data_IF_946288877847
#
_entry.id   IF_946288877847
#
_cell.length_a   1.000
_cell.length_b   1.000
_cell.length_c   1.000
_cell.angle_alpha   90.00
_cell.angle_beta   90.00
_cell.angle_gamma   90.00
#
_symmetry.space_group_name_H-M   'P 1'
#
loop_
_entity.id
_entity.type
_entity.pdbx_description
1 polymer ?
#
# COMPACT_ATOMS: atom_id res chain seq x y z
N UNK A 1 -14.86 1.43 15.25
CA UNK A 1 -14.47 0.37 14.56
C UNK A 1 -13.27 0.27 13.47
N UNK A 2 -13.72 1.38 12.60
CA UNK A 2 -12.89 1.43 11.26
C UNK A 2 -11.17 1.43 11.61
N UNK A 3 -10.71 2.21 12.54
CA UNK A 3 -9.24 2.14 13.45
C UNK A 3 -8.68 0.86 12.79
N UNK A 4 -9.64 -0.25 13.45
CA UNK A 4 -9.04 -1.91 13.73
C UNK A 4 -9.01 -2.26 12.16
N UNK A 5 -9.71 -2.16 10.85
CA UNK A 5 -9.87 -2.45 10.04
C UNK A 5 -8.84 -1.89 8.78
N UNK A 6 -8.49 -0.45 9.14
CA UNK A 6 -7.39 0.15 8.41
C UNK A 6 -6.08 0.00 9.09
N UNK A 7 -5.72 -0.07 9.68
CA UNK A 7 -4.34 -1.23 10.46
C UNK A 7 -4.30 -2.75 9.90
N UNK A 8 -5.61 -3.22 9.53
CA UNK A 8 -5.19 -4.40 9.57
C UNK A 8 -5.44 -4.60 7.19
N UNK A 9 -6.15 -3.67 7.18
CA UNK A 9 -5.35 -3.14 5.91
C UNK A 9 -3.78 -3.01 5.41
N UNK A 10 -3.42 -1.77 5.88
CA UNK A 10 -2.14 -1.61 5.63
C UNK A 10 -1.41 -2.65 6.06
N UNK A 11 -1.74 -3.27 7.36
CA UNK A 11 -0.55 -4.29 7.82
C UNK A 11 -0.80 -5.82 6.21
N UNK A 12 -2.09 -5.99 5.59
CA UNK A 12 -1.80 -6.74 4.74
C UNK A 12 -1.22 -6.39 3.50
N UNK A 13 -1.44 -5.23 2.86
CA UNK A 13 -0.69 -4.63 2.00
C UNK A 13 0.46 -4.55 2.32
N UNK A 14 1.35 -3.90 3.61
CA UNK A 14 2.49 -3.43 3.59
C UNK A 14 3.11 -5.61 3.28
N UNK A 15 2.64 -6.55 3.58
CA UNK A 15 3.29 -7.69 3.13
C UNK A 15 2.82 -8.09 1.90
N UNK A 16 2.12 -7.84 0.99
CA UNK A 16 1.86 -8.02 0.07
C UNK A 16 3.48 -7.69 -1.05
N UNK A 17 2.99 -6.00 -1.26
CA UNK A 17 4.07 -5.45 -1.37
C UNK A 17 5.65 -6.03 -0.66
N UNK A 18 5.46 -6.37 0.13
CA UNK A 18 7.14 -7.45 0.74
C UNK A 18 7.32 -8.35 -0.94
N UNK A 19 6.33 -9.09 -0.38
CA UNK A 19 6.11 -10.52 -1.21
C UNK A 19 6.75 -10.27 -2.66
N UNK A 20 5.92 -9.36 -3.25
CA UNK A 20 5.95 -9.13 -4.94
C UNK A 20 7.43 -7.79 -5.25
N UNK A 21 7.70 -7.55 -4.14
CA UNK A 21 8.72 -6.57 -4.35
C UNK A 21 10.05 -6.03 -3.49
N UNK A 22 9.85 -7.37 -2.47
CA UNK A 22 10.99 -7.05 -1.27
C UNK A 22 11.18 -6.06 -0.30
N UNK A 23 12.20 -5.80 -0.28
CA UNK A 23 12.17 -5.16 1.36
C UNK A 23 11.63 -3.56 0.68
N UNK A 24 10.84 -2.84 1.38
CA UNK A 24 10.06 -1.89 1.14
C UNK A 24 11.23 -0.86 1.57
N UNK A 25 11.34 0.10 0.71
CA UNK A 25 11.72 1.69 1.22
C UNK A 25 10.89 2.46 2.05
N UNK A 26 11.82 3.48 2.82
CA UNK A 26 11.42 4.28 3.94
C UNK A 26 10.30 5.01 3.60
N UNK A 27 9.82 5.52 2.10
CA UNK A 27 9.12 6.51 1.97
C UNK A 27 7.95 5.53 1.68
N UNK A 28 7.72 4.47 1.24
CA UNK A 28 6.63 3.22 1.09
C UNK A 28 6.15 3.17 2.32
N UNK A 29 6.73 2.67 3.49
CA UNK A 29 6.11 2.28 4.62
C UNK A 29 5.62 3.86 5.48
N UNK A 30 5.69 5.20 4.74
CA UNK A 30 5.63 6.43 5.09
C UNK A 30 4.14 6.51 4.51
N UNK A 31 3.91 6.40 3.11
CA UNK A 31 2.13 6.06 2.91
C UNK A 31 2.08 5.35 3.22
N UNK A 32 2.05 3.91 3.31
CA UNK A 32 0.97 3.13 4.19
C UNK A 32 0.76 3.20 5.30
N UNK A 33 1.70 4.30 5.89
CA UNK A 33 1.31 4.28 7.63
C UNK A 33 0.50 5.53 7.75
N UNK A 34 0.15 6.84 6.75
CA UNK A 34 -0.49 7.56 6.78
C UNK A 34 -1.83 7.61 5.51
N UNK A 35 -2.08 6.55 4.92
CA UNK A 35 -2.78 6.17 3.88
C UNK A 35 -4.14 6.12 4.71
N UNK A 36 -5.44 7.02 4.01
CA UNK A 36 -6.83 6.25 4.18
C UNK A 36 -7.46 5.45 3.54
N UNK A 37 -8.13 4.07 4.41
CA UNK A 37 -8.32 2.81 3.83
C UNK A 37 -8.94 2.76 2.38
N UNK A 38 -9.65 4.27 1.86
CA UNK A 38 -9.57 4.26 0.19
C UNK A 38 -8.60 3.90 -0.91
N UNK A 39 -7.37 4.42 -0.23
CA UNK A 39 -6.05 4.54 -0.47
C UNK A 39 -5.37 3.61 -0.21
N UNK A 40 -5.79 2.68 0.34
CA UNK A 40 -4.64 1.66 0.68
C UNK A 40 -5.53 -0.02 -0.28
N UNK A 41 -7.20 0.62 -0.25
CA UNK A 41 -7.85 -0.72 -1.32
C UNK A 41 -7.61 0.03 -2.64
N UNK A 42 -7.56 1.24 -3.39
CA UNK A 42 -6.93 1.47 -4.47
C UNK A 42 -5.76 0.90 -4.61
N UNK A 43 -4.47 1.00 -3.72
CA UNK A 43 -2.82 0.31 -4.01
C UNK A 43 -3.31 -1.00 -3.83
N UNK A 44 -4.14 -1.41 -2.81
CA UNK A 44 -4.02 -3.08 -3.20
C UNK A 44 -5.00 -3.83 -4.53
N UNK A 45 -5.87 -3.18 -5.31
CA UNK A 45 -5.79 -3.10 -6.38
C UNK A 45 -4.93 -2.89 -7.50
N UNK A 46 -3.80 -2.04 -7.30
CA UNK A 46 -2.63 -2.11 -8.15
C UNK A 46 -1.71 -2.37 -7.66
N UNK A 47 -1.88 -3.22 -6.97
CA UNK A 47 -0.79 -4.27 -6.70
C UNK A 47 -1.18 -5.60 -8.20
N UNK A 48 -1.82 -5.78 -8.63
CA UNK A 48 -2.20 -6.75 -9.48
C UNK A 48 -1.91 -6.46 -10.52
N UNK A 49 -1.43 -5.30 -11.28
CA UNK A 49 -0.99 -5.15 -12.44
C UNK A 49 0.55 -4.01 -12.39
N UNK A 50 0.64 -3.41 -11.32
CA UNK A 50 1.80 -2.26 -10.92
C UNK A 50 2.95 -2.80 -11.15
N UNK A 51 4.47 -2.61 -12.20
CA UNK A 51 5.54 -3.57 -12.52
C UNK A 51 6.57 -2.84 -11.29
N UNK A 52 6.55 -1.67 -10.71
CA UNK A 52 7.37 -0.76 -9.78
C UNK A 52 6.50 -0.36 -8.49
N UNK A 53 6.92 -0.22 -7.62
CA UNK A 53 6.88 0.67 -6.26
C UNK A 53 6.19 1.79 -6.74
N UNK A 54 6.72 2.62 -7.39
CA UNK A 54 6.57 4.15 -8.23
C UNK A 54 5.52 4.01 -9.34
N UNK A 55 5.26 2.73 -10.11
CA UNK A 55 3.84 2.94 -10.91
C UNK A 55 2.63 2.44 -10.19
N UNK A 56 2.73 1.76 -8.71
CA UNK A 56 1.70 2.00 -7.90
C UNK A 56 1.32 3.05 -6.50
N UNK A 57 2.42 3.64 -6.77
CA UNK A 57 2.36 4.72 -5.67
C UNK A 57 1.79 6.26 -6.05
N UNK A 58 1.70 6.30 -7.94
CA UNK A 58 1.41 7.32 -8.85
C UNK A 58 0.03 7.95 -8.15
N UNK A 59 -0.15 9.60 -7.48
CA UNK A 59 -1.49 9.49 -7.08
C UNK A 59 -1.57 11.20 -8.82
N UNK A 60 -2.65 10.76 -9.37
CA UNK A 60 -3.50 11.08 -10.40
C UNK A 60 -3.43 12.39 -9.83
N UNK A 61 -3.12 13.31 -9.59
CA UNK A 61 -3.85 15.02 -9.29
C UNK A 61 -4.75 14.88 -10.10
#
# INVERSE_FOLDING_TARGET
>A
MEKGIEQGEARLLKQLLTWRFGALPAWVQSQLAGAEPERLEAWAKRVLDAQTLDALFVERS
#
